data_IF_445581374173
#
_entry.id   IF_445581374173
#
_cell.length_a   1.000
_cell.length_b   1.000
_cell.length_c   1.000
_cell.angle_alpha   90.00
_cell.angle_beta   90.00
_cell.angle_gamma   90.00
#
_symmetry.space_group_name_H-M   'P 1'
#
loop_
_entity.id
_entity.type
_entity.pdbx_description
1 polymer ?
#
# COMPACT_ATOMS: atom_id res chain seq x y z
N UNK A 1 -18.11 -50.85 30.45
CA UNK A 1 -17.67 -50.34 29.15
C UNK A 1 -18.75 -49.35 28.43
N UNK A 2 -19.66 -49.06 28.80
CA UNK A 2 -20.39 -47.51 28.01
C UNK A 2 -19.37 -46.51 28.43
N UNK A 3 -19.40 -45.77 29.40
CA UNK A 3 -18.49 -44.82 29.79
C UNK A 3 -17.54 -44.41 29.20
N UNK A 4 -16.37 -45.45 28.71
CA UNK A 4 -15.39 -44.83 28.15
C UNK A 4 -15.84 -44.66 26.69
N UNK A 5 -16.84 -45.60 26.24
CA UNK A 5 -17.20 -44.88 24.68
C UNK A 5 -17.76 -43.62 24.76
N UNK A 6 -18.59 -43.80 25.59
CA UNK A 6 -19.08 -41.90 25.65
C UNK A 6 -18.03 -40.60 25.52
N UNK A 7 -16.77 -41.19 26.69
CA UNK A 7 -15.70 -40.19 27.01
C UNK A 7 -14.87 -39.67 25.48
N UNK A 8 -14.86 -41.09 24.55
CA UNK A 8 -13.99 -41.14 23.54
C UNK A 8 -14.82 -40.83 22.32
N UNK A 9 -16.21 -40.71 22.45
CA UNK A 9 -16.79 -39.31 21.13
C UNK A 9 -17.01 -38.54 21.63
N UNK A 10 -16.97 -38.28 23.09
CA UNK A 10 -17.05 -36.59 23.15
C UNK A 10 -15.45 -35.79 23.27
N UNK A 11 -14.39 -36.46 23.37
CA UNK A 11 -13.31 -36.36 23.07
C UNK A 11 -13.15 -35.59 21.50
N UNK A 12 -13.39 -36.92 20.77
CA UNK A 12 -13.34 -36.49 18.95
C UNK A 12 -14.26 -35.78 18.74
N UNK A 13 -15.14 -35.17 19.20
CA UNK A 13 -16.36 -34.00 18.83
C UNK A 13 -15.69 -32.64 19.56
N UNK A 14 -15.26 -32.41 20.36
CA UNK A 14 -13.93 -31.80 20.81
C UNK A 14 -13.03 -31.48 20.19
N UNK A 15 -12.21 -32.17 19.74
CA UNK A 15 -11.09 -32.15 18.90
C UNK A 15 -11.25 -31.83 17.24
N UNK A 16 -12.43 -32.46 16.85
CA UNK A 16 -12.79 -31.95 15.37
C UNK A 16 -13.53 -30.41 15.43
N UNK A 17 -14.06 -30.08 16.20
CA UNK A 17 -14.55 -28.78 16.81
C UNK A 17 -12.80 -27.70 16.40
N UNK A 18 -12.11 -27.99 17.56
CA UNK A 18 -11.06 -27.22 17.72
C UNK A 18 -10.24 -27.07 16.74
N UNK A 19 -10.01 -28.55 15.69
CA UNK A 19 -9.09 -27.97 14.55
C UNK A 19 -9.91 -27.29 13.41
N UNK A 20 -11.26 -27.45 13.22
CA UNK A 20 -12.20 -26.57 12.39
C UNK A 20 -12.10 -25.44 12.87
N UNK A 21 -11.89 -24.87 14.10
CA UNK A 21 -11.68 -23.45 14.47
C UNK A 21 -10.27 -22.86 13.95
N UNK A 22 -9.38 -23.49 14.43
CA UNK A 22 -7.93 -23.23 14.26
C UNK A 22 -7.90 -23.21 12.88
N UNK A 23 -8.10 -23.71 11.84
CA UNK A 23 -8.22 -24.15 10.08
C UNK A 23 -8.98 -22.74 9.76
N UNK A 24 -10.13 -22.45 10.03
CA UNK A 24 -11.31 -21.30 9.98
C UNK A 24 -10.15 -20.24 10.27
N UNK A 25 -9.88 -20.40 11.31
CA UNK A 25 -8.85 -19.01 12.05
C UNK A 25 -7.48 -18.75 11.40
N UNK A 26 -7.00 -19.44 10.90
CA UNK A 26 -5.74 -20.16 9.75
C UNK A 26 -6.36 -19.29 8.52
N UNK A 27 -7.10 -19.88 8.05
CA UNK A 27 -7.66 -19.47 6.81
C UNK A 27 -8.15 -17.66 6.77
N UNK A 28 -8.75 -16.99 7.76
CA UNK A 28 -8.96 -15.61 7.74
C UNK A 28 -7.58 -14.85 7.71
N UNK A 29 -6.52 -15.68 8.51
CA UNK A 29 -5.31 -14.73 8.54
C UNK A 29 -4.62 -14.89 6.95
N UNK A 30 -4.53 -16.07 6.69
CA UNK A 30 -3.76 -16.24 5.12
C UNK A 30 -4.34 -15.53 3.94
N UNK A 31 -5.37 -15.23 4.04
CA UNK A 31 -6.41 -14.36 3.12
C UNK A 31 -5.68 -12.71 2.76
N UNK A 32 -5.20 -12.52 4.24
CA UNK A 32 -4.46 -11.06 4.59
C UNK A 32 -3.17 -11.19 4.04
N UNK A 33 -2.35 -12.12 3.90
CA UNK A 33 -1.06 -12.21 4.03
C UNK A 33 -0.53 -12.63 2.63
N UNK A 34 -1.61 -13.03 1.59
CA UNK A 34 -1.19 -13.86 0.09
C UNK A 34 -1.71 -12.92 -0.71
N UNK A 35 -2.84 -11.73 -0.33
CA UNK A 35 -2.92 -10.79 -1.39
C UNK A 35 -1.93 -10.08 -2.06
N UNK A 36 -0.97 -10.41 -2.61
CA UNK A 36 0.60 -9.82 -3.13
C UNK A 36 -0.52 -10.16 -4.94
N UNK A 37 -0.96 -8.71 -5.15
CA UNK A 37 -1.41 -8.82 -6.31
C UNK A 37 -2.88 -8.51 -6.98
N UNK A 38 -3.82 -8.57 -5.72
CA UNK A 38 -5.06 -7.71 -5.89
C UNK A 38 -5.34 -6.76 -6.19
N UNK A 39 -5.56 -5.76 -7.02
CA UNK A 39 -5.66 -4.44 -6.98
C UNK A 39 -6.46 -4.15 -5.88
N UNK A 40 -6.45 -3.28 -4.79
CA UNK A 40 -6.61 -3.65 -3.31
C UNK A 40 -7.23 -1.82 -3.90
N UNK A 41 -8.86 -1.86 -4.33
CA UNK A 41 -10.02 -1.40 -4.16
C UNK A 41 -10.30 -0.30 -2.66
N UNK A 42 -9.51 1.05 -2.29
CA UNK A 42 -10.02 1.12 -1.02
C UNK A 42 -10.92 2.69 -1.27
N UNK A 43 -12.29 2.40 -1.07
CA UNK A 43 -13.10 3.49 -1.17
C UNK A 43 -13.02 4.47 0.01
N UNK A 44 -12.14 5.62 -0.52
CA UNK A 44 -12.25 6.81 0.20
C UNK A 44 -13.71 7.61 0.69
N UNK A 45 -14.14 7.78 1.51
CA UNK A 45 -15.53 8.25 2.19
C UNK A 45 -15.77 9.82 1.67
N UNK A 46 -14.76 10.06 0.36
CA UNK A 46 -15.58 11.58 -0.02
C UNK A 46 -16.59 10.63 -0.85
N UNK A 47 -17.72 10.67 -1.30
CA UNK A 47 -18.76 10.17 -2.12
C UNK A 47 -18.83 9.26 -3.68
N UNK A 48 -17.83 10.00 -4.41
CA UNK A 48 -17.68 9.46 -5.70
C UNK A 48 -16.26 9.37 -6.02
N UNK A 49 -15.04 9.89 -5.38
CA UNK A 49 -13.99 9.18 -5.91
C UNK A 49 -13.81 7.58 -5.54
N UNK A 50 -12.97 6.67 -6.89
CA UNK A 50 -12.82 5.22 -6.68
C UNK A 50 -10.82 5.15 -6.59
N UNK A 51 -10.49 5.01 -6.02
CA UNK A 51 -9.34 4.63 -6.04
C UNK A 51 -8.83 3.26 -5.73
N UNK A 52 -7.35 2.99 -7.08
CA UNK A 52 -7.42 1.80 -7.08
C UNK A 52 -5.25 1.47 -7.00
N UNK A 53 -5.00 0.74 -6.38
CA UNK A 53 -3.31 1.03 -6.05
C UNK A 53 -2.61 -0.49 -6.50
N UNK A 54 -1.75 -1.13 -7.41
CA UNK A 54 -1.12 -1.89 -8.05
C UNK A 54 -0.32 -2.38 -6.30
N UNK A 55 -0.65 -3.59 -6.02
CA UNK A 55 0.09 -4.01 -4.76
C UNK A 55 -0.01 -3.29 -3.23
N UNK A 56 -1.69 -2.69 -3.65
CA UNK A 56 -2.12 -2.18 -2.02
C UNK A 56 -1.67 -0.61 -2.03
N UNK A 57 -1.89 0.68 -0.90
CA UNK A 57 -1.53 1.66 -0.94
C UNK A 57 -0.46 1.71 0.13
N UNK A 58 0.08 0.60 0.40
CA UNK A 58 1.38 0.73 1.61
C UNK A 58 2.47 1.18 0.70
N UNK A 59 3.60 1.07 0.93
CA UNK A 59 5.35 1.38 0.12
C UNK A 59 5.67 0.44 1.49
N UNK A 60 6.24 -0.53 1.25
CA UNK A 60 7.59 -0.86 1.90
C UNK A 60 8.52 -1.15 1.23
N UNK A 61 10.00 -1.07 1.81
CA UNK A 61 10.99 -0.36 0.80
C UNK A 61 12.56 -1.15 1.92
N UNK A 62 12.94 -2.54 1.76
CA UNK A 62 13.77 -2.61 2.75
C UNK A 62 15.20 -3.22 1.85
N UNK A 63 16.12 -3.60 2.13
CA UNK A 63 17.03 -4.11 1.57
C UNK A 63 17.72 -3.97 0.32
N UNK A 64 17.82 -2.85 0.20
CA UNK A 64 18.23 -1.96 -1.14
C UNK A 64 19.35 -2.28 -1.69
N UNK A 65 19.95 -2.16 -2.98
CA UNK A 65 20.81 -2.22 -3.57
C UNK A 65 20.91 -1.03 -4.36
N UNK A 66 22.28 -0.54 -5.08
CA UNK A 66 22.22 0.92 -6.11
C UNK A 66 21.76 0.08 -7.29
N UNK A 67 20.96 0.74 -7.83
CA UNK A 67 20.13 0.71 -9.34
C UNK A 67 19.08 0.16 -8.55
N UNK A 68 18.66 -0.21 -7.69
CA UNK A 68 17.06 -0.94 -7.13
C UNK A 68 16.55 0.18 -7.74
N UNK A 69 14.32 -0.44 -8.03
CA UNK A 69 13.77 0.58 -8.13
C UNK A 69 12.63 0.23 -7.97
N UNK A 70 11.11 1.09 -7.75
CA UNK A 70 10.38 0.28 -7.54
C UNK A 70 8.77 1.13 -7.59
N UNK A 71 8.59 0.65 -8.33
CA UNK A 71 7.31 1.14 -9.51
C UNK A 71 6.03 0.85 -8.43
N UNK A 72 5.19 2.16 -8.36
CA UNK A 72 3.62 2.34 -7.83
C UNK A 72 2.79 2.70 -8.28
N UNK A 73 1.53 2.11 -9.41
CA UNK A 73 0.30 2.76 -10.15
C UNK A 73 -0.50 2.89 -9.09
N UNK A 74 -0.93 4.31 -9.13
CA UNK A 74 -2.25 4.87 -8.86
C UNK A 74 -3.41 4.94 -10.09
N UNK A 75 -4.45 4.58 -9.87
CA UNK A 75 -5.70 4.65 -10.63
C UNK A 75 -6.73 5.74 -9.96
N UNK A 76 -6.95 6.97 -9.93
CA UNK A 76 -7.93 7.63 -9.64
C UNK A 76 -9.38 8.08 -10.56
N UNK A 77 -10.26 7.70 -10.32
CA UNK A 77 -11.46 7.81 -10.96
C UNK A 77 -12.50 8.34 -10.25
N UNK A 78 -13.10 9.96 -10.97
CA UNK A 78 -14.32 10.53 -10.52
C UNK A 78 -15.94 10.43 -11.35
N UNK A 79 -16.80 8.74 -10.54
CA UNK A 79 -17.69 8.84 -11.01
C UNK A 79 -18.98 9.96 -10.74
N UNK A 80 -18.80 10.67 -9.99
CA UNK A 80 -19.74 11.78 -9.68
C UNK A 80 -20.01 12.97 -11.36
N UNK A 81 -20.59 13.53 -10.90
CA UNK A 81 -21.13 14.79 -12.35
C UNK A 81 -20.42 16.22 -11.86
N UNK A 82 -19.89 16.08 -11.19
CA UNK A 82 -18.63 17.57 -10.56
C UNK A 82 -17.24 16.83 -10.27
N UNK A 83 -16.84 18.42 -10.62
CA UNK A 83 -15.54 18.41 -10.49
C UNK A 83 -15.50 18.27 -9.36
N UNK A 84 -13.96 17.13 -8.90
CA UNK A 84 -13.40 17.07 -7.67
C UNK A 84 -11.64 17.63 -7.13
N UNK A 85 -11.50 17.88 -6.41
CA UNK A 85 -10.22 18.51 -5.87
C UNK A 85 -9.84 17.40 -5.09
N UNK A 86 -8.57 16.64 -5.20
CA UNK A 86 -7.57 15.98 -4.45
C UNK A 86 -6.49 16.04 -4.20
N UNK A 87 -5.61 15.66 -3.14
CA UNK A 87 -4.72 15.81 -2.84
C UNK A 87 -4.00 14.04 -2.62
N UNK A 88 -2.98 13.85 -3.22
CA UNK A 88 -2.18 12.88 -2.97
C UNK A 88 -1.39 12.54 -1.80
N UNK A 89 -0.91 12.22 -0.34
CA UNK A 89 -0.01 12.14 0.51
C UNK A 89 0.51 11.29 1.03
N UNK A 90 1.32 11.25 1.03
CA UNK A 90 2.53 9.96 2.28
C UNK A 90 1.83 10.40 3.37
N UNK A 91 1.58 9.25 4.27
CA UNK A 91 0.92 9.59 5.62
C UNK A 91 2.02 7.96 6.30
N UNK A 92 2.35 8.17 7.53
CA UNK A 92 2.40 7.27 8.45
C UNK A 92 4.01 7.08 7.92
N UNK A 93 5.26 8.15 7.85
CA UNK A 93 6.62 7.91 7.08
C UNK A 93 7.11 7.33 7.73
N UNK A 94 8.00 6.70 7.74
CA UNK A 94 9.24 5.81 8.07
C UNK A 94 10.36 6.07 7.47
N UNK A 95 11.16 6.32 7.88
CA UNK A 95 12.40 6.68 6.79
C UNK A 95 13.45 6.51 7.64
N UNK A 96 14.49 5.83 7.79
CA UNK A 96 15.22 5.49 8.35
C UNK A 96 17.06 5.25 7.71
N UNK A 97 17.10 6.14 6.42
CA UNK A 97 18.22 6.20 5.92
C UNK A 97 18.74 7.36 6.58
N UNK A 98 20.23 7.35 6.81
CA UNK A 98 20.79 8.06 7.47
C UNK A 98 21.06 9.73 6.33
N UNK A 99 21.20 9.23 4.68
CA UNK A 99 21.27 9.80 3.85
C UNK A 99 19.88 10.16 3.09
N UNK A 100 18.74 11.33 3.35
CA UNK A 100 17.27 10.86 2.76
C UNK A 100 17.77 11.00 1.04
N UNK A 101 18.78 11.84 0.34
CA UNK A 101 19.31 11.62 -1.14
C UNK A 101 19.51 10.44 -1.62
N UNK A 102 19.56 9.25 -0.25
CA UNK A 102 19.64 7.88 -0.94
C UNK A 102 18.67 7.35 -1.85
N UNK A 103 17.44 7.99 -1.44
CA UNK A 103 16.37 7.25 -2.01
C UNK A 103 15.20 8.58 -2.71
N UNK A 104 14.76 8.37 -4.35
CA UNK A 104 14.35 9.67 -4.94
C UNK A 104 13.15 9.21 -5.40
N UNK A 105 12.52 9.96 -5.43
CA UNK A 105 11.00 9.51 -6.64
C UNK A 105 10.82 10.24 -8.19
N UNK A 106 10.04 9.88 -8.99
CA UNK A 106 9.51 10.88 -9.74
C UNK A 106 8.32 10.03 -9.98
N UNK A 107 7.31 11.06 -10.38
CA UNK A 107 5.94 11.07 -10.61
C UNK A 107 5.45 11.24 -11.91
N UNK A 108 4.09 10.58 -12.56
CA UNK A 108 4.06 10.77 -13.82
C UNK A 108 2.33 11.21 -13.65
N UNK A 109 1.52 11.71 -14.39
CA UNK A 109 0.56 11.55 -14.52
C UNK A 109 -0.16 11.66 -15.73
N UNK A 110 -0.90 10.53 -15.84
CA UNK A 110 -1.31 10.15 -17.42
C UNK A 110 -0.07 10.08 -18.26
N UNK A 111 1.22 9.41 -18.14
CA UNK A 111 2.33 9.51 -18.84
C UNK A 111 3.10 11.18 -18.70
N UNK A 112 2.35 12.24 -18.27
CA UNK A 112 3.25 13.09 -17.88
C UNK A 112 4.08 13.61 -17.02
N UNK A 113 5.08 13.80 -17.49
CA UNK A 113 5.94 14.14 -15.46
C UNK A 113 5.64 15.41 -15.02
N UNK A 114 5.49 15.08 -13.80
CA UNK A 114 4.45 15.89 -12.80
C UNK A 114 6.36 16.17 -11.77
N UNK A 115 6.74 15.21 -11.67
CA UNK A 115 8.10 15.58 -10.75
C UNK A 115 9.17 14.73 -11.08
N UNK A 116 10.18 14.89 -10.93
CA UNK A 116 11.80 14.19 -11.23
C UNK A 116 12.73 14.49 -9.62
N UNK A 117 13.11 13.48 -9.63
CA UNK A 117 14.35 13.46 -8.89
C UNK A 117 14.02 14.43 -7.39
N UNK A 118 12.83 14.00 -6.94
CA UNK A 118 12.74 14.56 -5.31
C UNK A 118 13.18 13.14 -4.23
N UNK A 119 13.25 14.02 -3.07
CA UNK A 119 13.87 13.21 -2.00
C UNK A 119 12.42 12.57 -1.48
N UNK A 120 12.30 11.23 -1.08
CA UNK A 120 11.54 10.73 -0.22
C UNK A 120 11.57 11.47 1.03
N UNK A 121 10.12 11.66 1.50
CA UNK A 121 9.89 12.76 2.71
C UNK A 121 10.46 11.77 4.36
N UNK A 122 10.81 12.62 5.30
CA UNK A 122 11.24 12.04 6.61
C UNK A 122 9.85 11.62 7.32
N UNK A 123 8.71 12.86 6.94
CA UNK A 123 7.60 12.71 8.09
C UNK A 123 6.41 12.73 6.99
N UNK A 124 5.42 12.53 7.99
CA UNK A 124 4.10 11.89 7.40
C UNK A 124 3.47 13.54 7.39
N UNK A 125 2.23 13.55 6.15
CA UNK A 125 1.40 14.77 6.13
C UNK A 125 2.22 15.20 4.55
N UNK A 126 3.18 14.95 3.90
CA UNK A 126 3.88 14.64 2.79
C UNK A 126 2.93 15.36 1.41
N UNK A 127 2.61 16.21 1.09
CA UNK A 127 1.76 16.11 -0.70
C UNK A 127 2.80 15.75 -1.87
N UNK A 128 2.49 14.65 -2.04
CA UNK A 128 3.10 14.32 -3.55
C UNK A 128 2.40 15.06 -4.51
N UNK A 129 1.16 15.23 -4.63
CA UNK A 129 0.45 15.76 -5.50
C UNK A 129 -1.20 16.48 -5.52
N UNK A 130 -1.52 17.93 -5.98
CA UNK A 130 -2.81 18.03 -5.86
C UNK A 130 -3.16 18.42 -7.21
N UNK A 131 -4.66 17.91 -7.21
CA UNK A 131 -5.26 17.75 -8.77
C UNK A 131 -6.50 18.03 -9.10
N UNK A 132 -7.26 18.59 -9.73
CA UNK A 132 -8.75 18.64 -10.29
C UNK A 132 -8.76 17.46 -11.09
N UNK A 133 -9.84 16.43 -10.66
CA UNK A 133 -10.25 15.70 -12.02
C UNK A 133 -11.93 16.06 -12.09
N UNK A 134 -12.10 15.67 -14.07
CA UNK A 134 -13.54 16.06 -14.21
C UNK A 134 -14.37 15.11 -13.75
N UNK A 135 -15.60 14.86 -13.81
CA UNK A 135 -16.60 14.57 -14.04
C UNK A 135 -16.47 13.10 -14.75
N UNK A 136 -16.55 12.16 -14.60
CA UNK A 136 -16.52 10.61 -15.49
C UNK A 136 -15.44 10.52 -15.78
N UNK A 137 -14.57 11.31 -15.69
CA UNK A 137 -12.85 10.72 -15.94
C UNK A 137 -11.89 9.98 -14.98
N UNK A 138 -11.07 9.74 -15.51
CA UNK A 138 -9.99 8.64 -14.56
C UNK A 138 -8.35 9.36 -14.78
N UNK A 139 -7.61 9.09 -14.36
CA UNK A 139 -6.40 9.56 -13.84
C UNK A 139 -5.63 8.47 -13.25
N UNK A 140 -4.53 8.45 -14.05
CA UNK A 140 -3.58 7.37 -14.10
C UNK A 140 -1.95 8.38 -13.19
N UNK A 141 -1.31 7.54 -12.27
CA UNK A 141 -0.31 7.67 -11.70
C UNK A 141 0.62 6.74 -11.48
N UNK A 142 2.14 7.01 -12.05
CA UNK A 142 3.09 6.45 -11.74
C UNK A 142 4.42 6.79 -11.25
N UNK A 143 4.17 6.46 -9.77
CA UNK A 143 5.31 6.85 -8.94
C UNK A 143 6.39 5.49 -8.94
N UNK A 144 7.93 6.34 -9.78
CA UNK A 144 9.05 5.47 -9.21
C UNK A 144 9.95 5.84 -8.30
N UNK A 145 10.35 4.86 -7.35
CA UNK A 145 11.26 5.01 -6.31
C UNK A 145 12.41 4.59 -6.45
N UNK A 146 13.52 5.25 -6.44
CA UNK A 146 14.75 4.51 -6.97
C UNK A 146 15.72 4.99 -6.19
N UNK A 147 16.89 4.15 -5.60
CA UNK A 147 18.42 4.48 -5.84
C UNK A 147 19.49 5.24 -6.39
N UNK A 148 19.20 6.40 -5.61
CA UNK A 148 19.95 7.89 -6.48
C UNK A 148 21.75 7.78 -6.36
N UNK A 149 22.16 7.17 -5.79
CA UNK A 149 23.56 6.99 -5.27
C UNK A 149 24.49 5.83 -4.87
N UNK A 150 25.36 5.48 -6.33
CA UNK A 150 25.46 4.26 -6.47
C UNK A 150 27.11 4.12 -5.86
N UNK A 151 27.18 5.04 -5.14
CA UNK A 151 28.67 5.16 -4.50
C UNK A 151 28.91 5.19 -2.67
N UNK A 152 27.62 5.42 -1.89
CA UNK A 152 27.39 4.87 -1.12
C UNK A 152 27.31 3.79 -0.32
N UNK A 153 28.11 3.35 0.55
CA UNK A 153 27.67 2.33 1.66
C UNK A 153 26.25 2.29 1.87
N UNK A 154 24.73 1.42 0.96
CA UNK A 154 23.41 1.54 1.61
C UNK A 154 23.45 0.90 2.96
N UNK A 155 23.20 1.37 3.94
CA UNK A 155 22.97 0.16 5.13
C UNK A 155 21.63 -0.36 4.75
N UNK A 156 22.01 -1.98 5.00
CA UNK A 156 21.51 -3.31 4.45
C UNK A 156 20.23 -2.85 5.56
N UNK A 157 20.48 -2.06 7.26
CA UNK A 157 19.32 -2.13 7.89
C UNK A 157 18.44 -0.54 7.72
N UNK A 158 18.64 -0.04 6.98
CA UNK A 158 17.76 1.23 6.54
C UNK A 158 16.48 0.46 5.69
N UNK A 159 15.48 0.96 5.93
CA UNK A 159 14.05 1.01 5.48
C UNK A 159 13.40 2.63 5.20
N UNK A 160 12.51 2.29 4.00
CA UNK A 160 11.20 3.69 3.74
C UNK A 160 9.97 2.95 4.23
N UNK A 161 9.34 3.24 4.57
CA UNK A 161 7.70 2.59 5.02
C UNK A 161 6.82 3.80 4.76
N UNK A 162 5.70 3.37 3.99
CA UNK A 162 4.80 4.84 3.77
C UNK A 162 3.52 4.22 3.69
N UNK A 163 2.26 5.01 3.46
CA UNK A 163 0.78 4.74 3.16
C UNK A 163 0.32 5.71 2.47
N UNK A 164 0.54 5.46 1.21
CA UNK A 164 -0.28 6.56 0.13
C UNK A 164 -1.99 6.90 0.52
N UNK A 165 -2.20 7.74 0.40
CA UNK A 165 -3.37 8.39 1.35
C UNK A 165 -3.81 9.39 -0.54
N UNK A 166 -4.84 8.99 -0.54
CA UNK A 166 -5.79 10.28 -1.54
C UNK A 166 -7.05 11.03 -0.77
N UNK A 167 -7.12 11.88 -0.93
CA UNK A 167 -8.43 12.68 0.05
C UNK A 167 -8.73 13.97 -1.03
N UNK A 168 -10.19 14.38 -0.45
CA UNK A 168 -10.49 15.40 -1.23
C UNK A 168 -10.48 16.20 -0.79
N UNK A 169 -10.19 17.36 -0.99
CA UNK A 169 -9.77 19.04 -0.62
C UNK A 169 -11.07 20.21 -1.32
N UNK A 170 -11.21 20.72 -0.52
CA UNK A 170 -12.24 21.71 -0.93
C UNK A 170 -11.74 22.95 -1.77
#
# INVERSE_FOLDING_TARGET
MEKNKIVIIVGTIILTLTITLVGISYSFFTNDIVNDGVNSTTNIISANLNVSYSGGKDIKIANITAGDSFIKNIKISNDSNLEMKYNISMENVVNTFNNQATLMYNLTRNDEAISSSYMLPSASGYSVDTYTIAPHTEVTYVLTIYVNDYNELIDSMSNFDTTLVVSTIE
#
